data_IF_896781760974
#
_entry.id   IF_896781760974
#
_cell.length_a   1.000
_cell.length_b   1.000
_cell.length_c   1.000
_cell.angle_alpha   90.00
_cell.angle_beta   90.00
_cell.angle_gamma   90.00
#
_symmetry.space_group_name_H-M   'P 1'
#
loop_
_entity.id
_entity.type
_entity.pdbx_description
1 polymer ?
#
# COMPACT_ATOMS: atom_id res chain seq x y z
N UNK A 1 13.79 -2.52 -14.85
CA UNK A 1 12.75 -1.81 -14.14
C UNK A 1 11.63 -2.86 -14.10
N UNK A 2 10.91 -2.57 -12.84
CA UNK A 2 9.86 -3.59 -12.69
C UNK A 2 8.50 -3.13 -14.07
N UNK A 3 7.55 -4.53 -13.53
CA UNK A 3 6.59 -4.59 -15.00
C UNK A 3 5.63 -4.36 -14.19
N UNK A 4 4.88 -2.90 -14.37
CA UNK A 4 3.39 -2.43 -14.04
C UNK A 4 2.14 -2.85 -14.87
N UNK A 5 1.35 -3.63 -13.95
CA UNK A 5 -0.02 -4.43 -14.39
C UNK A 5 -1.08 -3.29 -14.06
N UNK A 6 -1.83 -2.78 -14.45
CA UNK A 6 -3.34 -2.43 -14.36
C UNK A 6 -4.76 -2.89 -14.57
N UNK A 7 -5.69 -2.74 -14.00
CA UNK A 7 -6.94 -3.82 -14.19
C UNK A 7 -7.76 -3.84 -15.41
N UNK A 8 -7.39 -2.66 -15.95
CA UNK A 8 -7.92 -3.07 -16.89
C UNK A 8 -7.02 -1.54 -18.23
N UNK A 9 -7.57 -0.94 -19.58
CA UNK A 9 -6.83 -0.25 -20.55
C UNK A 9 -7.11 0.96 -19.82
N UNK A 10 -7.77 1.35 -18.86
CA UNK A 10 -8.05 2.39 -18.35
C UNK A 10 -7.69 3.44 -16.73
N UNK A 11 -7.52 1.71 -16.32
CA UNK A 11 -6.73 1.90 -14.83
C UNK A 11 -5.40 3.26 -14.99
N UNK A 12 -4.37 3.24 -15.62
CA UNK A 12 -3.69 3.89 -15.82
C UNK A 12 -3.84 5.67 -16.11
N UNK A 13 -5.25 5.74 -17.13
CA UNK A 13 -5.58 7.18 -17.01
C UNK A 13 -6.26 7.82 -16.16
N UNK A 14 -6.74 6.61 -15.43
CA UNK A 14 -7.83 6.96 -14.02
C UNK A 14 -7.14 6.99 -12.97
N UNK A 15 -5.71 6.83 -12.56
CA UNK A 15 -4.99 6.88 -11.28
C UNK A 15 -5.09 8.52 -10.96
N UNK A 16 -4.89 8.96 -9.73
CA UNK A 16 -4.23 10.35 -9.01
C UNK A 16 -3.31 10.18 -9.36
N UNK A 17 -3.04 11.71 -9.50
CA UNK A 17 -1.69 12.72 -9.63
C UNK A 17 -0.40 12.18 -8.76
N UNK A 18 -0.59 11.67 -7.21
CA UNK A 18 0.20 10.80 -6.43
C UNK A 18 0.99 9.30 -6.86
N UNK A 19 -0.34 8.69 -7.45
CA UNK A 19 -0.30 7.23 -7.48
C UNK A 19 0.38 7.13 -8.78
N UNK A 20 -0.10 7.87 -9.84
CA UNK A 20 0.63 7.78 -11.16
C UNK A 20 2.05 7.96 -11.07
N UNK A 21 2.36 8.86 -9.78
CA UNK A 21 4.05 9.37 -9.60
C UNK A 21 4.30 8.14 -8.98
N UNK A 22 4.22 7.67 -7.92
CA UNK A 22 4.35 6.60 -7.18
C UNK A 22 4.84 4.89 -8.02
N UNK A 23 3.78 5.13 -8.89
CA UNK A 23 4.08 4.33 -9.85
C UNK A 23 4.81 4.19 -10.97
N UNK A 24 5.40 5.18 -11.30
CA UNK A 24 6.73 5.69 -12.15
C UNK A 24 7.92 5.76 -11.35
N UNK A 25 7.92 6.21 -9.99
CA UNK A 25 8.76 5.59 -9.21
C UNK A 25 9.26 4.04 -9.18
N UNK A 26 8.16 3.50 -8.42
CA UNK A 26 8.54 1.95 -8.84
C UNK A 26 9.02 1.53 -9.52
N UNK A 27 8.51 1.33 -10.87
CA UNK A 27 8.52 0.85 -12.12
C UNK A 27 10.29 1.04 -12.74
N UNK A 28 11.09 2.32 -12.04
CA UNK A 28 11.94 3.20 -12.25
C UNK A 28 13.05 2.00 -11.42
N UNK A 29 12.94 2.04 -9.69
CA UNK A 29 13.76 1.72 -9.15
C UNK A 29 13.60 0.40 -9.06
N UNK A 30 12.87 -0.45 -8.89
CA UNK A 30 12.57 -1.74 -8.46
C UNK A 30 13.06 -2.55 -9.42
N UNK A 31 13.54 -3.88 -9.10
CA UNK A 31 14.18 -5.15 -9.90
C UNK A 31 13.59 -5.43 -10.59
N UNK A 32 13.88 -5.74 -12.07
CA UNK A 32 13.13 -6.18 -13.26
C UNK A 32 12.24 -7.45 -12.88
N UNK A 33 12.72 -8.48 -12.17
CA UNK A 33 11.78 -9.51 -12.17
C UNK A 33 10.81 -9.37 -11.09
N UNK A 34 10.75 -8.27 -10.34
CA UNK A 34 9.38 -7.78 -9.64
C UNK A 34 8.16 -7.18 -10.29
N UNK A 35 6.93 -7.56 -10.27
CA UNK A 35 5.69 -6.88 -10.70
C UNK A 35 4.79 -6.16 -9.31
N UNK A 36 4.49 -5.39 -10.24
CA UNK A 36 3.51 -3.98 -9.28
C UNK A 36 2.51 -4.20 -9.91
N UNK A 37 1.36 -4.30 -9.11
CA UNK A 37 -0.17 -4.68 -9.77
C UNK A 37 -0.78 -2.99 -9.15
N UNK A 38 -1.47 -1.73 -10.02
CA UNK A 38 -2.18 -0.86 -9.76
C UNK A 38 -3.48 -0.95 -10.27
N UNK A 39 -3.83 -0.29 -8.61
CA UNK A 39 -5.48 -0.26 -8.70
C UNK A 39 -5.92 -0.94 -8.70
N UNK A 40 -5.82 -2.33 -8.07
CA UNK A 40 -6.25 -3.73 -8.16
C UNK A 40 -7.64 -4.02 -7.04
N UNK A 41 -9.00 -3.99 -7.70
CA UNK A 41 -9.91 -4.54 -6.67
C UNK A 41 -9.88 -6.19 -6.37
N UNK A 42 -10.15 -5.98 -5.29
CA UNK A 42 -10.13 -7.65 -5.00
C UNK A 42 -11.81 -7.27 -3.94
N UNK A 43 -12.33 -8.77 -4.18
CA UNK A 43 -13.74 -9.04 -3.18
C UNK A 43 -13.44 -9.58 -2.04
N UNK A 44 -13.89 -8.79 -1.22
CA UNK A 44 -14.17 -8.86 0.53
C UNK A 44 -15.36 -10.19 0.75
N UNK A 45 -16.38 -10.71 -0.09
CA UNK A 45 -16.97 -11.34 -0.07
C UNK A 45 -18.39 -10.22 0.36
N UNK A 46 -19.74 -11.15 0.26
CA UNK A 46 -20.86 -10.23 0.27
C UNK A 46 -21.32 -9.23 -0.51
N UNK A 47 -20.16 -9.16 -1.44
CA UNK A 47 -20.65 -8.29 -2.39
C UNK A 47 -19.91 -6.80 -2.11
N UNK A 48 -18.87 -6.89 -1.59
CA UNK A 48 -18.38 -5.98 -1.01
C UNK A 48 -16.60 -6.03 -1.63
N UNK A 49 -16.64 -4.76 -2.20
CA UNK A 49 -14.68 -4.76 -3.05
C UNK A 49 -14.25 -3.83 -2.62
N UNK A 50 -13.26 -3.61 -2.45
CA UNK A 50 -11.47 -3.07 -2.18
C UNK A 50 -10.71 -2.38 -3.14
N UNK A 51 -10.49 -1.37 -3.24
CA UNK A 51 -9.18 -1.00 -4.46
C UNK A 51 -7.93 -1.18 -3.40
N UNK A 52 -7.00 -1.88 -4.34
CA UNK A 52 -5.96 -1.58 -3.59
C UNK A 52 -5.25 -0.44 -4.32
N UNK A 53 -4.46 0.23 -3.72
CA UNK A 53 -3.18 1.21 -4.27
C UNK A 53 -2.17 0.61 -5.19
N UNK A 54 -1.60 -0.82 -4.77
CA UNK A 54 -0.35 -0.60 -5.37
C UNK A 54 -0.11 -2.36 -4.21
N UNK A 55 -0.33 -3.32 -5.25
CA UNK A 55 0.58 -4.64 -4.94
C UNK A 55 1.92 -5.12 -5.43
N UNK A 56 2.60 -5.03 -4.97
CA UNK A 56 4.50 -5.23 -5.08
C UNK A 56 4.56 -6.54 -4.94
N UNK A 57 5.00 -7.25 -6.25
CA UNK A 57 5.17 -9.30 -5.90
C UNK A 57 6.77 -9.26 -6.23
N UNK A 58 7.47 -9.37 -4.94
CA UNK A 58 9.00 -9.36 -5.23
C UNK A 58 9.17 -11.10 -5.08
N UNK A 59 10.84 -11.16 -4.96
CA UNK A 59 11.34 -12.40 -4.44
C UNK A 59 11.08 -12.83 -3.09
N UNK A 60 10.07 -14.03 -2.62
CA UNK A 60 9.76 -14.02 -1.19
C UNK A 60 8.95 -13.19 -0.87
N UNK A 61 8.30 -12.53 -1.33
CA UNK A 61 7.67 -11.54 -0.03
C UNK A 61 6.45 -10.13 -1.40
N UNK A 62 4.96 -10.08 -0.47
CA UNK A 62 4.57 -9.55 -1.34
C UNK A 62 3.77 -8.10 -0.36
N UNK A 63 4.03 -7.01 -1.24
CA UNK A 63 4.14 -6.02 -0.47
C UNK A 63 2.68 -5.12 -0.69
N UNK A 64 1.68 -4.87 -0.13
CA UNK A 64 0.85 -3.88 0.09
C UNK A 64 0.87 -2.70 0.47
N UNK A 65 1.07 -1.47 -0.53
CA UNK A 65 0.88 -0.81 -0.70
C UNK A 65 -0.27 0.89 -0.57
N UNK A 66 -0.44 1.66 0.58
CA UNK A 66 -1.42 2.35 0.33
C UNK A 66 -0.59 3.89 0.14
N UNK A 67 -0.91 4.65 -0.95
CA UNK A 67 -0.50 5.70 -1.41
C UNK A 67 -1.24 6.73 -0.88
N UNK A 68 -0.56 7.93 0.20
CA UNK A 68 -1.11 9.58 -0.03
C UNK A 68 0.03 10.31 -0.38
N UNK A 69 -0.85 11.40 -0.81
CA UNK A 69 0.00 12.96 -1.54
C UNK A 69 -0.70 14.08 -0.60
N UNK A 70 -0.09 13.57 0.56
CA UNK A 70 -0.33 14.35 1.97
C UNK A 70 0.72 15.25 1.75
N UNK A 71 0.79 16.80 1.93
CA UNK A 71 2.09 17.52 1.83
C UNK A 71 2.56 17.95 3.07
N UNK A 72 3.94 18.56 3.48
CA UNK A 72 4.90 19.11 4.19
C UNK A 72 4.46 18.15 5.36
N UNK A 73 4.80 18.69 6.33
CA UNK A 73 5.28 17.81 7.71
C UNK A 73 4.16 17.20 8.32
N UNK A 74 4.07 15.53 8.56
CA UNK A 74 3.12 15.01 8.89
C UNK A 74 3.22 14.23 10.60
N UNK A 75 2.37 14.80 11.15
CA UNK A 75 3.03 14.32 12.84
C UNK A 75 1.47 13.40 13.42
N UNK A 76 1.71 12.87 14.41
CA UNK A 76 0.28 12.63 15.02
C UNK A 76 0.38 11.03 15.77
N UNK A 77 -0.32 10.21 15.90
CA UNK A 77 -0.28 8.20 16.31
C UNK A 77 -0.89 7.97 15.56
N UNK A 78 -0.73 6.62 16.14
CA UNK A 78 -1.14 5.83 15.06
C UNK A 78 -2.44 5.55 14.28
N UNK A 79 -3.23 6.53 15.43
CA UNK A 79 -4.68 6.59 14.96
C UNK A 79 -4.93 7.77 14.19
N UNK A 80 -4.24 8.70 14.41
CA UNK A 80 -4.77 10.46 13.91
C UNK A 80 -3.41 10.89 13.24
N UNK A 81 -3.24 11.43 12.35
CA UNK A 81 -2.30 11.95 11.72
C UNK A 81 -2.65 13.33 11.54
N UNK A 82 -1.50 14.58 11.81
CA UNK A 82 -1.77 15.97 11.58
C UNK A 82 -1.23 16.44 10.51
N UNK A 83 -2.12 16.77 9.30
CA UNK A 83 -1.33 17.84 8.02
C UNK A 83 -0.33 19.10 8.46
N UNK A 84 0.25 19.56 7.78
CA UNK A 84 0.97 20.83 8.02
C UNK A 84 0.07 21.75 7.98
N UNK A 85 -0.76 21.69 7.40
CA UNK A 85 -1.83 22.91 7.99
C UNK A 85 -3.31 22.90 8.97
N UNK A 86 -2.63 21.63 10.14
CA UNK A 86 -3.10 21.05 11.14
C UNK A 86 -4.22 20.86 11.18
N UNK A 87 -4.82 20.40 10.06
CA UNK A 87 -6.34 19.41 9.77
C UNK A 87 -5.42 18.31 10.13
N UNK A 88 -6.57 17.55 10.84
CA UNK A 88 -6.07 16.04 11.38
C UNK A 88 -7.54 15.38 10.02
N UNK A 89 -6.18 13.98 10.05
CA UNK A 89 -6.84 12.41 9.16
C UNK A 89 -6.68 11.30 9.65
N UNK A 90 -8.14 10.47 9.64
CA UNK A 90 -7.33 9.52 10.43
C UNK A 90 -6.22 8.55 9.79
N UNK A 91 -5.48 7.79 10.48
CA UNK A 91 -4.34 7.58 9.52
C UNK A 91 -4.72 6.15 9.10
N UNK A 92 -3.77 6.24 8.21
CA UNK A 92 -3.87 5.29 6.98
C UNK A 92 -3.57 4.07 7.57
N UNK A 93 -3.32 3.68 8.74
CA UNK A 93 -2.47 2.61 9.36
C UNK A 93 -3.65 1.34 9.15
N UNK A 94 -4.40 1.80 9.85
CA UNK A 94 -5.65 0.97 10.58
C UNK A 94 -6.94 0.24 9.20
N UNK A 95 -6.60 1.02 8.28
CA UNK A 95 -7.40 0.98 6.62
C UNK A 95 -6.20 -0.16 5.98
N UNK A 96 -4.69 0.12 6.08
CA UNK A 96 -3.94 -0.68 5.65
C UNK A 96 -3.59 -1.90 6.40
N UNK A 97 -3.77 -2.02 7.82
CA UNK A 97 -4.00 -3.51 8.55
C UNK A 97 -5.27 -4.15 8.12
N UNK A 98 -6.36 -3.92 7.76
CA UNK A 98 -7.51 -4.38 7.06
C UNK A 98 -7.52 -4.82 6.17
N UNK A 99 -6.90 -3.75 4.71
CA UNK A 99 -6.53 -4.07 3.51
C UNK A 99 -5.73 -5.85 3.47
N UNK A 100 -4.89 -5.40 4.05
CA UNK A 100 -3.77 -6.31 4.25
C UNK A 100 -4.28 -7.94 4.75
N UNK A 101 -5.16 -7.71 5.50
CA UNK A 101 -5.32 -9.27 6.50
C UNK A 101 -6.70 -9.47 5.13
N UNK A 102 -7.27 -8.59 4.16
CA UNK A 102 -8.06 -9.23 3.25
C UNK A 102 -7.60 -9.77 2.30
N UNK A 103 -6.26 -9.12 1.56
CA UNK A 103 -5.64 -9.73 0.75
C UNK A 103 -5.06 -10.79 0.96
N UNK A 104 -4.87 -11.05 2.43
CA UNK A 104 -4.03 -12.43 2.95
C UNK A 104 -4.83 -13.28 2.83
N UNK A 105 -5.99 -13.24 2.58
CA UNK A 105 -7.62 -14.41 3.00
C UNK A 105 -7.88 -14.69 1.30
N UNK A 106 -7.79 -13.47 0.43
CA UNK A 106 -7.97 -13.81 -1.06
C UNK A 106 -6.55 -14.42 -1.68
N UNK A 107 -5.57 -14.21 -0.90
CA UNK A 107 -4.63 -15.13 -1.85
C UNK A 107 -4.27 -16.50 -1.28
N UNK A 108 -4.83 -16.79 0.04
CA UNK A 108 -4.26 -17.94 0.64
C UNK A 108 -5.25 -18.77 0.08
N UNK A 109 -6.53 -18.34 0.19
CA UNK A 109 -7.78 -18.85 -1.09
C UNK A 109 -7.77 -19.40 -1.84
N UNK A 110 -6.77 -18.64 -3.05
CA UNK A 110 -7.04 -18.84 -4.43
C UNK A 110 -5.24 -19.59 -4.55
N UNK A 111 -4.71 -19.35 -3.50
CA UNK A 111 -3.03 -20.29 -3.49
C UNK A 111 -3.24 -21.05 -2.06
N UNK A 112 -3.92 -22.41 -1.57
CA UNK A 112 -4.08 -22.70 -0.78
C UNK A 112 -2.13 -23.13 -0.28
N UNK A 113 -1.01 -23.52 -0.79
CA UNK A 113 0.22 -24.00 -0.80
C UNK A 113 0.86 -22.55 0.46
N UNK A 114 0.29 -21.27 0.17
CA UNK A 114 0.62 -20.15 0.97
C UNK A 114 0.20 -20.41 2.34
N UNK A 115 -0.51 -21.10 2.63
CA UNK A 115 -1.35 -21.19 3.95
C UNK A 115 -0.54 -22.30 4.71
N UNK A 116 0.26 -23.18 4.45
CA UNK A 116 1.43 -23.96 4.78
C UNK A 116 3.07 -23.07 5.00
N UNK A 117 3.22 -21.62 4.58
CA UNK A 117 4.38 -21.35 4.60
C UNK A 117 4.61 -20.59 6.28
N UNK A 118 5.66 -20.45 6.76
CA UNK A 118 5.83 -19.59 7.66
C UNK A 118 4.38 -18.53 8.33
N UNK A 119 4.78 -17.94 9.72
CA UNK A 119 3.53 -16.62 9.83
C UNK A 119 3.55 -15.83 8.73
N UNK A 120 2.20 -15.50 8.35
CA UNK A 120 2.33 -14.58 6.97
C UNK A 120 3.04 -13.04 7.08
N UNK A 121 3.30 -12.97 8.59
CA UNK A 121 4.36 -11.42 8.99
C UNK A 121 5.67 -11.94 8.08
N UNK A 122 5.90 -12.94 7.68
CA UNK A 122 7.42 -13.13 6.80
C UNK A 122 7.37 -12.62 5.46
N UNK A 123 6.23 -12.54 4.65
CA UNK A 123 5.91 -12.86 3.10
C UNK A 123 5.23 -12.34 2.90
N UNK A 124 4.29 -11.01 3.94
CA UNK A 124 2.60 -10.25 3.19
C UNK A 124 3.01 -8.81 4.16
N UNK A 125 3.59 -7.75 3.78
CA UNK A 125 4.16 -6.52 4.71
C UNK A 125 3.15 -5.45 4.00
N UNK A 126 2.69 -3.91 4.76
CA UNK A 126 1.63 -3.56 4.53
C UNK A 126 2.61 -2.18 4.59
N UNK A 127 2.41 -1.12 3.41
CA UNK A 127 3.41 0.33 4.13
C UNK A 127 2.26 1.37 2.92
N UNK A 128 2.83 2.67 4.02
CA UNK A 128 1.93 3.90 3.36
C UNK A 128 2.88 4.68 2.87
N UNK A 129 2.78 4.94 1.39
CA UNK A 129 3.93 5.86 0.69
C UNK A 129 3.18 6.93 0.67
N UNK A 130 4.65 7.82 0.89
CA UNK A 130 4.01 9.52 0.20
C UNK A 130 4.66 10.01 -0.01
N UNK A 131 3.28 10.62 -1.99
CA UNK A 131 3.84 10.41 -3.18
C UNK A 131 4.35 11.84 -3.09
N UNK A 132 3.90 13.02 -2.22
CA UNK A 132 4.23 14.59 -2.26
C UNK A 132 5.75 14.58 -1.74
N UNK A 133 6.42 15.30 -2.55
CA UNK A 133 7.48 15.74 -2.32
C UNK A 133 8.46 16.49 -1.32
N UNK A 134 7.56 17.38 -0.95
CA UNK A 134 7.41 18.14 0.54
C UNK A 134 7.07 17.68 1.88
N UNK A 135 6.01 16.19 1.18
CA UNK A 135 6.53 15.27 2.73
C UNK A 135 7.25 14.74 3.47
N UNK A 136 7.12 15.21 4.68
CA UNK A 136 8.05 14.63 5.52
C UNK A 136 7.10 14.17 6.90
N UNK A 137 8.09 12.90 7.00
CA UNK A 137 7.34 12.53 8.23
C UNK A 137 8.59 12.37 9.78
N UNK A 138 8.73 13.35 10.42
CA UNK A 138 9.98 12.88 11.25
C UNK A 138 9.50 11.89 12.15
N UNK A 139 10.17 10.91 12.49
CA UNK A 139 10.20 10.16 13.74
C UNK A 139 8.61 9.06 13.84
N UNK A 140 8.79 8.44 12.56
CA UNK A 140 7.90 7.20 12.67
C UNK A 140 8.01 5.88 13.62
N UNK A 141 8.99 6.15 13.81
CA UNK A 141 9.49 5.26 14.91
C UNK A 141 9.18 5.82 16.32
N UNK A 142 9.14 7.19 16.72
CA UNK A 142 8.50 7.21 17.70
C UNK A 142 6.78 6.98 17.79
N UNK A 143 6.20 6.93 16.38
CA UNK A 143 4.71 6.98 16.59
C UNK A 143 4.32 4.97 16.77
N UNK A 144 5.55 3.94 16.61
CA UNK A 144 5.94 2.97 16.75
C UNK A 144 5.99 2.58 18.13
N UNK A 145 6.63 3.88 19.01
CA UNK A 145 7.38 3.63 20.63
C UNK A 145 6.47 3.86 21.41
N UNK A 146 5.42 4.38 21.34
CA UNK A 146 3.82 5.29 22.35
C UNK A 146 3.37 3.99 22.34
N UNK A 147 3.25 2.66 21.68
CA UNK A 147 2.53 1.88 21.69
C UNK A 147 2.73 0.73 23.44
#
# INVERSE_FOLDING_TARGET
>A
MARLVYSDEHGKDLMAWGESRTAAELEKYLPDDWVVYCNKIIPLGSGITRELDFIVVASGCVMLLEDKSWRGRITGTEEWWVLDTGESRKSPLGKLDFNSRKLLGYLTERVPELSSLTPPTYWLFGYVTLSHTSATMPDIDDIRKED
#
